data_IF_976387287744
#
_entry.id   IF_976387287744
#
_cell.length_a   1.000
_cell.length_b   1.000
_cell.length_c   1.000
_cell.angle_alpha   90.00
_cell.angle_beta   90.00
_cell.angle_gamma   90.00
#
_symmetry.space_group_name_H-M   'P 1'
#
loop_
_entity.id
_entity.type
_entity.pdbx_description
1 polymer ?
#
# COMPACT_ATOMS: atom_id res chain seq x y z
N UNK A 1 31.10 -26.92 13.45
CA UNK A 1 29.93 -27.89 13.28
C UNK A 1 29.81 -26.48 11.65
N UNK A 2 29.66 -27.63 10.60
CA UNK A 2 29.32 -27.27 9.22
C UNK A 2 28.29 -26.56 8.88
N UNK A 3 28.11 -25.61 7.80
CA UNK A 3 26.87 -25.09 7.42
C UNK A 3 26.55 -25.83 6.29
N UNK A 4 26.00 -26.29 5.79
CA UNK A 4 25.50 -27.13 4.31
C UNK A 4 24.91 -26.19 3.60
N UNK A 5 25.37 -26.03 1.74
CA UNK A 5 24.67 -25.53 0.80
C UNK A 5 24.76 -24.66 0.43
N UNK A 6 25.82 -23.88 -0.52
CA UNK A 6 25.81 -23.35 -1.32
C UNK A 6 24.50 -23.47 -2.49
N UNK A 7 24.31 -22.17 -2.82
CA UNK A 7 22.79 -22.40 -3.43
C UNK A 7 23.08 -22.12 -5.04
N UNK A 8 23.41 -22.93 -6.03
CA UNK A 8 24.05 -22.94 -7.31
C UNK A 8 22.89 -21.91 -8.14
N UNK A 9 22.87 -20.86 -8.10
CA UNK A 9 22.22 -19.85 -8.72
C UNK A 9 23.51 -19.45 -9.78
N UNK A 10 23.26 -20.17 -10.90
CA UNK A 10 24.21 -19.89 -12.45
C UNK A 10 24.52 -20.82 -13.28
N UNK A 11 23.40 -21.74 -13.27
CA UNK A 11 23.41 -22.86 -15.08
C UNK A 11 23.46 -21.59 -16.05
N UNK A 12 24.99 -21.58 -16.46
CA UNK A 12 24.82 -21.04 -18.21
C UNK A 12 23.87 -21.35 -19.14
N UNK A 13 23.11 -20.93 -20.08
CA UNK A 13 22.88 -21.67 -21.06
C UNK A 13 23.61 -22.33 -22.00
N UNK A 14 24.97 -22.23 -22.07
CA UNK A 14 25.93 -22.83 -22.96
C UNK A 14 26.01 -24.34 -22.50
N UNK A 15 25.03 -24.78 -21.14
CA UNK A 15 25.38 -26.10 -20.73
C UNK A 15 24.52 -26.72 -21.17
N UNK A 16 22.83 -26.37 -21.92
CA UNK A 16 22.14 -26.97 -22.40
C UNK A 16 22.25 -27.30 -23.67
N UNK A 17 21.62 -28.68 -24.07
CA UNK A 17 21.77 -29.18 -25.39
C UNK A 17 20.70 -28.30 -26.09
N UNK A 18 21.06 -27.36 -26.75
CA UNK A 18 20.36 -26.86 -27.77
C UNK A 18 21.32 -26.28 -28.62
N UNK A 19 20.49 -25.90 -30.46
CA UNK A 19 21.32 -25.84 -31.17
C UNK A 19 22.07 -24.57 -30.84
N UNK A 20 22.90 -23.98 -31.63
CA UNK A 20 23.72 -23.13 -31.87
C UNK A 20 23.65 -21.88 -32.16
N UNK A 21 22.49 -21.83 -33.32
CA UNK A 21 22.05 -21.11 -33.63
C UNK A 21 20.57 -20.14 -32.56
N UNK A 22 19.66 -20.95 -32.06
CA UNK A 22 19.00 -20.69 -31.47
C UNK A 22 19.87 -20.15 -29.79
N UNK A 23 20.99 -20.61 -29.24
CA UNK A 23 21.66 -20.37 -27.95
C UNK A 23 22.52 -18.91 -28.25
N UNK A 24 22.72 -18.77 -30.05
CA UNK A 24 23.48 -17.83 -30.43
C UNK A 24 22.26 -16.35 -29.85
N UNK A 25 21.23 -17.22 -30.71
CA UNK A 25 19.88 -15.56 -30.38
C UNK A 25 19.31 -15.01 -28.98
N UNK A 26 19.38 -16.18 -28.11
CA UNK A 26 19.39 -16.00 -26.86
C UNK A 26 20.33 -14.97 -25.85
N UNK A 27 21.51 -15.44 -26.24
CA UNK A 27 23.06 -15.24 -25.79
C UNK A 27 22.63 -12.87 -25.65
N UNK A 28 22.07 -13.02 -27.71
CA UNK A 28 21.88 -11.79 -27.64
C UNK A 28 21.02 -11.13 -27.44
N UNK A 29 20.30 -11.79 -27.05
CA UNK A 29 18.61 -11.24 -25.79
C UNK A 29 19.46 -10.72 -24.68
N UNK A 30 20.06 -11.30 -24.35
CA UNK A 30 20.76 -11.21 -22.90
C UNK A 30 20.67 -12.17 -21.68
N UNK A 31 19.93 -13.01 -22.18
CA UNK A 31 19.67 -14.56 -21.30
C UNK A 31 20.32 -15.23 -21.38
N UNK A 32 21.42 -14.67 -20.18
CA UNK A 32 22.63 -15.87 -20.30
C UNK A 32 22.41 -17.02 -19.21
N UNK A 33 21.45 -17.13 -18.25
CA UNK A 33 21.25 -18.15 -17.16
C UNK A 33 19.82 -18.48 -17.05
N UNK A 34 19.71 -20.27 -16.78
CA UNK A 34 18.50 -20.43 -16.91
C UNK A 34 17.42 -19.78 -16.35
N UNK A 35 17.85 -19.21 -15.05
CA UNK A 35 16.35 -18.35 -14.27
C UNK A 35 15.77 -17.37 -15.27
N UNK A 36 16.50 -16.64 -15.75
CA UNK A 36 16.20 -15.69 -16.64
C UNK A 36 14.97 -16.32 -17.82
N UNK A 37 15.01 -17.44 -17.67
CA UNK A 37 13.42 -18.39 -18.87
C UNK A 37 12.23 -18.30 -17.91
N UNK A 38 12.25 -18.55 -16.07
CA UNK A 38 10.68 -18.88 -15.78
C UNK A 38 9.99 -17.64 -15.58
N UNK A 39 10.40 -16.75 -16.37
CA UNK A 39 9.86 -14.94 -16.09
C UNK A 39 8.84 -15.40 -17.56
N UNK A 40 9.40 -16.04 -18.61
CA UNK A 40 9.18 -15.75 -19.78
C UNK A 40 7.76 -16.77 -20.93
N UNK A 41 7.47 -16.43 -20.81
CA UNK A 41 6.31 -16.81 -22.13
C UNK A 41 6.37 -17.27 -23.37
N UNK A 42 6.11 -17.56 -23.99
CA UNK A 42 6.26 -18.31 -25.59
C UNK A 42 6.03 -17.42 -26.40
N UNK A 43 5.30 -16.06 -26.37
CA UNK A 43 5.16 -14.65 -26.95
C UNK A 43 6.24 -13.66 -26.64
N UNK A 44 7.02 -13.30 -25.23
CA UNK A 44 8.04 -12.65 -25.29
C UNK A 44 9.30 -13.15 -26.05
N UNK A 45 9.51 -14.69 -25.58
CA UNK A 45 10.98 -15.19 -26.39
C UNK A 45 10.58 -14.71 -27.71
N UNK A 46 9.22 -14.93 -28.69
CA UNK A 46 9.43 -14.81 -29.93
C UNK A 46 9.86 -13.33 -29.79
N UNK A 47 9.37 -12.20 -29.84
CA UNK A 47 9.11 -10.84 -29.89
C UNK A 47 10.72 -10.44 -29.81
N UNK A 48 11.49 -11.11 -28.41
CA UNK A 48 12.76 -10.36 -27.88
C UNK A 48 13.74 -11.19 -28.85
N UNK A 49 13.64 -12.06 -29.56
CA UNK A 49 14.91 -12.88 -29.89
C UNK A 49 14.87 -13.39 -31.37
N UNK A 50 13.73 -13.27 -32.21
CA UNK A 50 13.72 -13.65 -33.18
C UNK A 50 13.95 -14.94 -33.96
N UNK A 51 13.12 -15.89 -33.01
CA UNK A 51 13.18 -17.58 -32.89
C UNK A 51 12.15 -17.86 -33.26
N UNK A 52 11.95 -18.99 -33.90
CA UNK A 52 10.43 -18.93 -34.34
C UNK A 52 9.48 -20.19 -33.47
N UNK A 53 8.30 -19.93 -34.08
CA UNK A 53 7.44 -20.37 -32.63
C UNK A 53 8.01 -22.00 -32.52
N UNK A 54 7.87 -22.66 -33.58
CA UNK A 54 8.14 -24.12 -33.44
C UNK A 54 10.11 -24.31 -32.43
N UNK A 55 10.91 -23.55 -32.67
CA UNK A 55 11.88 -23.58 -32.55
C UNK A 55 11.95 -22.67 -30.80
N UNK A 56 11.34 -22.27 -30.48
CA UNK A 56 10.82 -21.39 -29.30
C UNK A 56 10.15 -22.75 -28.27
N UNK A 57 9.33 -23.55 -29.07
CA UNK A 57 8.90 -24.91 -28.21
C UNK A 57 9.56 -26.29 -27.89
N UNK A 58 10.34 -25.83 -28.92
CA UNK A 58 11.37 -27.45 -28.40
C UNK A 58 12.15 -26.82 -27.59
N UNK A 59 12.66 -25.32 -27.55
CA UNK A 59 13.90 -24.72 -26.28
C UNK A 59 12.94 -24.68 -25.34
N UNK A 60 11.92 -24.34 -24.85
CA UNK A 60 11.23 -24.53 -24.05
C UNK A 60 10.91 -26.23 -23.37
N UNK A 61 10.58 -27.52 -24.22
CA UNK A 61 10.82 -28.85 -24.16
C UNK A 61 12.15 -29.22 -23.37
N UNK A 62 12.87 -28.86 -24.19
CA UNK A 62 14.72 -29.14 -23.67
C UNK A 62 14.58 -28.92 -22.19
N UNK A 63 14.67 -27.11 -22.17
CA UNK A 63 14.37 -26.62 -20.93
C UNK A 63 13.63 -27.23 -19.68
N UNK A 64 12.43 -28.03 -20.36
CA UNK A 64 11.06 -28.38 -19.26
C UNK A 64 11.87 -29.98 -18.84
N UNK A 65 12.63 -30.83 -19.91
CA UNK A 65 12.84 -32.00 -19.82
C UNK A 65 14.39 -31.92 -18.34
N UNK A 66 15.09 -31.10 -18.71
CA UNK A 66 16.39 -31.07 -18.28
C UNK A 66 15.04 -30.51 -16.11
N UNK A 67 14.25 -29.47 -16.73
CA UNK A 67 13.93 -29.31 -15.31
C UNK A 67 12.95 -30.60 -15.06
N UNK A 68 12.92 -31.67 -15.91
CA UNK A 68 11.97 -32.50 -15.45
C UNK A 68 12.88 -33.53 -14.11
N UNK A 69 14.18 -33.60 -14.00
CA UNK A 69 15.11 -33.64 -13.01
C UNK A 69 15.17 -32.69 -11.80
N UNK A 70 14.58 -31.53 -11.95
CA UNK A 70 14.19 -30.81 -11.32
C UNK A 70 12.37 -30.73 -10.70
N UNK A 71 11.64 -31.35 -11.36
CA UNK A 71 10.16 -31.80 -10.65
C UNK A 71 10.41 -32.16 -9.40
N UNK A 72 11.38 -33.11 -8.89
CA UNK A 72 11.29 -33.36 -7.52
C UNK A 72 11.36 -32.00 -6.81
N UNK A 73 11.46 -30.76 -7.28
CA UNK A 73 11.44 -29.56 -6.56
C UNK A 73 10.11 -29.12 -6.97
N UNK A 74 8.69 -29.96 -7.22
CA UNK A 74 7.79 -29.02 -6.92
C UNK A 74 7.60 -28.30 -5.08
N UNK A 75 7.99 -28.77 -4.37
CA UNK A 75 8.47 -28.04 -3.32
C UNK A 75 8.63 -26.36 -3.50
N UNK A 76 8.93 -25.98 -4.69
CA UNK A 76 9.05 -24.42 -4.26
C UNK A 76 8.13 -23.93 -5.18
N UNK A 77 6.84 -24.08 -5.02
CA UNK A 77 5.41 -24.19 -5.11
C UNK A 77 4.78 -23.54 -3.85
N UNK A 78 5.69 -22.93 -3.09
CA UNK A 78 5.21 -23.00 -1.73
C UNK A 78 4.13 -21.59 -1.65
N UNK A 79 3.93 -20.98 -2.77
CA UNK A 79 2.95 -20.19 -2.98
C UNK A 79 1.78 -20.04 -3.71
N UNK A 80 0.95 -22.03 -3.65
CA UNK A 80 -0.26 -22.36 -4.11
C UNK A 80 -0.97 -22.50 -2.93
N UNK A 81 -1.82 -22.11 -2.47
CA UNK A 81 -2.28 -21.82 -1.50
C UNK A 81 -4.00 -22.09 -1.90
N UNK A 82 -4.85 -23.05 -1.21
CA UNK A 82 -6.33 -23.48 -1.25
C UNK A 82 -7.07 -22.09 -1.10
N UNK A 83 -8.28 -21.74 -1.26
CA UNK A 83 -8.73 -21.08 -0.94
C UNK A 83 -9.50 -21.10 0.40
N UNK A 84 -9.80 -22.07 1.20
CA UNK A 84 -9.66 -22.13 2.60
C UNK A 84 -8.62 -21.45 3.07
N UNK A 85 -7.18 -21.87 2.92
CA UNK A 85 -6.08 -21.47 3.69
C UNK A 85 -6.14 -19.63 3.22
N UNK A 86 -6.32 -19.68 1.86
CA UNK A 86 -6.32 -17.80 1.90
C UNK A 86 -7.36 -17.09 2.90
N UNK A 87 -8.81 -17.96 2.94
CA UNK A 87 -9.79 -17.48 3.92
C UNK A 87 -9.06 -17.21 5.45
N UNK A 88 -8.22 -18.40 5.81
CA UNK A 88 -8.19 -18.39 7.01
C UNK A 88 -6.90 -16.96 7.32
N UNK A 89 -6.15 -16.50 6.17
CA UNK A 89 -4.95 -15.53 6.21
C UNK A 89 -5.79 -14.41 6.37
N UNK A 90 -6.67 -14.49 5.55
CA UNK A 90 -7.36 -12.77 5.78
C UNK A 90 -7.86 -12.99 6.83
N UNK A 91 -8.32 -13.38 7.62
CA UNK A 91 -8.89 -13.52 8.96
C UNK A 91 -7.98 -13.01 10.02
N UNK A 92 -6.68 -13.54 9.70
CA UNK A 92 -5.31 -13.03 10.56
C UNK A 92 -5.14 -11.84 9.97
N UNK A 93 -5.32 -10.93 9.07
CA UNK A 93 -4.87 -9.54 8.78
C UNK A 93 -5.03 -8.65 9.95
N UNK A 94 -4.13 -7.86 10.19
CA UNK A 94 -3.75 -6.76 11.51
C UNK A 94 -4.18 -5.60 10.46
N UNK A 95 -4.73 -4.65 11.38
CA UNK A 95 -5.32 -3.56 10.54
C UNK A 95 -4.99 -2.42 11.77
N UNK A 96 -4.31 -1.34 11.39
CA UNK A 96 -4.56 -0.44 12.21
C UNK A 96 -5.75 0.68 12.26
N UNK A 97 -6.38 0.68 13.63
CA UNK A 97 -7.45 1.26 13.89
C UNK A 97 -7.49 2.89 13.36
N UNK A 98 -8.53 3.46 12.92
CA UNK A 98 -8.57 4.76 12.47
C UNK A 98 -9.43 5.95 13.45
N UNK A 99 -9.62 5.11 14.82
CA UNK A 99 -10.38 6.22 16.34
C UNK A 99 -11.88 6.75 15.74
N UNK A 100 -12.23 6.45 14.93
CA UNK A 100 -13.30 6.18 14.15
C UNK A 100 -14.13 4.79 13.54
N UNK A 101 -14.98 4.60 14.99
CA UNK A 101 -15.16 3.49 14.83
C UNK A 101 -16.62 2.85 13.55
N UNK A 102 -16.97 4.18 13.21
CA UNK A 102 -17.84 4.17 12.00
C UNK A 102 -16.93 3.63 10.82
N UNK A 103 -15.45 4.33 11.04
CA UNK A 103 -14.59 3.76 9.33
C UNK A 103 -13.90 2.97 9.65
N UNK A 104 -13.67 2.08 11.35
CA UNK A 104 -13.01 0.50 11.45
C UNK A 104 -14.00 -0.20 10.94
N UNK A 105 -15.36 -0.10 11.49
CA UNK A 105 -16.50 -1.35 10.84
C UNK A 105 -16.14 -1.14 9.61
N UNK A 106 -16.53 0.35 8.61
CA UNK A 106 -16.36 -0.03 7.23
C UNK A 106 -15.27 -0.44 6.51
N UNK A 107 -14.41 -0.83 7.11
CA UNK A 107 -13.06 -1.09 6.87
C UNK A 107 -12.35 -2.61 7.09
N UNK A 108 -13.88 -3.29 8.08
CA UNK A 108 -13.19 -4.50 9.42
C UNK A 108 -12.50 -4.57 9.68
N UNK A 109 -11.99 -3.31 10.44
CA UNK A 109 -11.04 -3.41 11.80
C UNK A 109 -10.22 -2.07 11.31
N UNK A 110 -10.13 -1.46 10.82
CA UNK A 110 -9.56 -0.59 9.89
C UNK A 110 -8.61 -0.45 9.07
N UNK A 111 -7.28 0.15 8.64
CA UNK A 111 -6.72 0.12 7.33
C UNK A 111 -5.79 -0.83 7.69
N UNK A 112 -6.18 -2.01 6.29
CA UNK A 112 -5.44 -3.28 6.84
C UNK A 112 -4.02 -2.94 6.10
N UNK A 113 -3.11 -3.61 7.08
CA UNK A 113 -1.90 -4.39 6.45
C UNK A 113 -1.74 -5.26 5.26
N UNK A 114 -0.54 -5.50 4.92
CA UNK A 114 -0.53 -5.82 3.29
C UNK A 114 -1.07 -5.28 2.03
N UNK A 115 -1.74 -4.02 2.11
CA UNK A 115 -2.73 -3.53 1.16
C UNK A 115 -2.72 -1.84 1.28
N UNK A 116 -2.97 -1.69 0.04
CA UNK A 116 -2.52 0.14 -0.40
C UNK A 116 -4.05 0.73 -0.26
N UNK A 117 -4.18 1.61 0.59
CA UNK A 117 -4.97 2.63 1.08
C UNK A 117 -5.28 3.70 0.74
N UNK A 118 -6.37 4.41 -0.51
CA UNK A 118 -5.76 5.54 -1.01
C UNK A 118 -7.17 6.44 -0.09
N UNK A 119 -6.62 7.75 0.21
CA UNK A 119 -7.70 9.16 0.43
C UNK A 119 -7.66 10.04 -0.49
N UNK A 120 -8.76 10.22 -0.59
CA UNK A 120 -9.02 11.22 -2.45
C UNK A 120 -9.96 12.22 -1.90
N UNK A 121 -10.03 13.47 -1.81
CA UNK A 121 -11.06 14.41 -1.83
C UNK A 121 -10.24 15.83 -1.98
N UNK A 122 -11.23 16.81 -2.07
CA UNK A 122 -11.17 17.89 -2.33
C UNK A 122 -10.32 18.91 -1.00
N UNK A 123 -9.48 19.82 -1.16
CA UNK A 123 -8.75 20.56 -0.04
C UNK A 123 -9.57 20.62 1.10
N UNK A 124 -8.73 20.65 2.07
CA UNK A 124 -9.22 20.62 3.81
C UNK A 124 -10.27 19.79 4.10
N UNK A 125 -10.69 18.80 3.29
CA UNK A 125 -11.31 17.44 3.39
C UNK A 125 -10.86 16.60 4.63
N UNK A 126 -9.58 16.65 5.19
CA UNK A 126 -8.91 16.00 6.31
C UNK A 126 -8.30 14.86 5.45
N UNK A 127 -7.51 14.81 4.52
CA UNK A 127 -6.78 13.85 3.92
C UNK A 127 -5.56 13.93 5.06
N UNK A 128 -4.24 14.77 5.11
CA UNK A 128 -3.45 14.90 5.85
C UNK A 128 -3.41 14.59 7.09
N UNK A 129 -5.15 15.11 8.17
CA UNK A 129 -5.05 14.74 9.16
C UNK A 129 -5.61 12.89 9.44
N UNK A 130 -5.64 12.63 8.30
CA UNK A 130 -6.23 11.17 8.93
C UNK A 130 -4.76 10.54 8.47
N UNK A 131 -3.96 10.81 7.72
CA UNK A 131 -2.27 10.26 7.64
C UNK A 131 -1.98 10.25 8.72
N UNK A 132 -1.62 11.90 9.42
CA UNK A 132 -1.25 11.88 10.64
C UNK A 132 -1.63 11.07 11.71
N UNK A 133 -3.32 10.84 12.08
CA UNK A 133 -3.69 10.22 12.99
C UNK A 133 -3.15 8.19 13.03
N UNK A 134 -3.25 8.24 11.82
CA UNK A 134 -2.73 6.65 11.57
C UNK A 134 -1.04 6.66 11.46
N UNK A 135 -0.59 7.26 11.48
CA UNK A 135 1.30 7.99 11.68
C UNK A 135 1.31 7.09 13.29
N UNK A 136 0.45 8.00 13.83
CA UNK A 136 0.14 8.26 15.90
C UNK A 136 -0.01 6.20 15.85
N UNK A 137 -1.31 6.47 15.10
CA UNK A 137 -1.93 4.99 15.53
C UNK A 137 -1.43 3.36 14.94
N UNK A 138 -0.03 3.37 14.21
CA UNK A 138 0.67 2.51 14.01
C UNK A 138 1.14 2.16 15.17
N UNK A 139 1.77 2.96 15.86
CA UNK A 139 2.14 3.09 17.40
C UNK A 139 1.49 2.30 18.56
N UNK A 140 0.38 1.92 18.53
CA UNK A 140 -0.63 1.10 19.29
C UNK A 140 -0.42 0.19 19.83
N UNK A 141 0.02 -0.51 21.11
CA UNK A 141 0.42 -1.31 21.23
C UNK A 141 -0.47 -2.73 21.47
N UNK A 142 -0.08 -3.89 20.98
CA UNK A 142 -0.95 -5.21 20.27
C UNK A 142 -1.71 -5.65 21.58
N UNK A 143 -1.30 -5.19 23.11
CA UNK A 143 -1.96 -6.00 24.11
C UNK A 143 -3.47 -5.00 24.08
N UNK A 144 -3.81 -4.16 23.83
CA UNK A 144 -4.81 -3.25 23.36
C UNK A 144 -5.32 -2.82 22.23
N UNK A 145 -5.04 -3.69 20.83
CA UNK A 145 -5.55 -4.58 19.64
C UNK A 145 -4.78 -3.63 18.25
N UNK A 146 -3.68 -2.66 18.64
CA UNK A 146 -3.13 -1.86 17.53
C UNK A 146 -1.85 -3.00 16.93
N UNK A 147 -0.98 -2.15 16.31
CA UNK A 147 0.02 -3.34 15.32
C UNK A 147 1.29 -3.11 16.45
N UNK A 148 1.53 -2.59 17.02
CA UNK A 148 2.68 -1.71 18.27
C UNK A 148 3.79 -1.78 16.94
N UNK A 149 3.64 -0.69 16.02
CA UNK A 149 4.70 -0.33 14.67
C UNK A 149 5.14 0.68 14.96
N UNK A 150 5.92 0.97 13.79
CA UNK A 150 6.99 2.29 13.40
C UNK A 150 6.60 2.89 11.94
N UNK A 151 5.91 4.07 11.40
CA UNK A 151 5.66 4.70 10.51
C UNK A 151 6.76 5.42 9.60
N UNK A 152 7.02 4.70 8.59
CA UNK A 152 7.81 5.71 7.51
C UNK A 152 6.64 6.90 7.05
N UNK A 153 6.88 8.26 6.87
CA UNK A 153 6.01 9.41 6.48
C UNK A 153 7.00 10.34 5.34
N UNK A 154 6.32 9.94 4.00
CA UNK A 154 7.00 10.13 2.91
C UNK A 154 5.51 11.60 2.96
N UNK A 155 6.22 12.91 2.97
CA UNK A 155 5.98 14.40 2.81
C UNK A 155 6.12 15.31 1.21
N UNK A 156 5.15 15.38 0.70
CA UNK A 156 5.67 15.97 -0.84
C UNK A 156 5.35 17.51 -0.59
N UNK A 157 4.18 18.25 0.12
CA UNK A 157 3.69 19.09 0.28
C UNK A 157 4.06 20.31 1.20
N UNK A 158 4.73 19.40 2.47
CA UNK A 158 5.18 20.31 3.52
C UNK A 158 3.63 20.17 4.56
N UNK A 159 2.58 19.39 4.15
CA UNK A 159 1.52 19.14 5.01
C UNK A 159 1.74 18.02 6.83
N UNK A 160 2.89 17.87 6.67
CA UNK A 160 3.57 17.11 8.03
C UNK A 160 3.95 18.12 9.14
N UNK A 161 2.64 18.59 10.06
CA UNK A 161 3.21 19.52 11.09
C UNK A 161 2.78 19.01 12.50
N UNK A 162 4.85 19.18 13.19
CA UNK A 162 4.93 18.79 14.45
C UNK A 162 3.69 19.00 15.13
N UNK A 163 3.60 20.02 15.48
CA UNK A 163 2.11 20.29 16.63
C UNK A 163 1.35 19.81 16.81
N UNK A 164 0.71 19.39 15.50
CA UNK A 164 -0.58 19.06 15.01
C UNK A 164 -0.13 17.37 15.32
N UNK A 165 0.86 16.75 15.12
CA UNK A 165 1.06 15.22 15.63
C UNK A 165 1.24 15.02 17.19
N UNK A 166 1.87 16.23 17.60
CA UNK A 166 2.04 15.84 19.46
C UNK A 166 0.63 15.77 19.46
N UNK A 167 -0.20 17.08 19.04
CA UNK A 167 -1.81 17.04 19.53
C UNK A 167 -2.41 15.69 19.39
N UNK A 168 -2.19 14.89 18.96
CA UNK A 168 -3.27 13.66 17.92
C UNK A 168 -2.29 12.45 19.01
N UNK A 169 -1.17 12.27 19.19
CA UNK A 169 0.03 11.87 20.57
C UNK A 169 -1.06 11.57 21.19
N UNK A 170 -0.06 12.74 22.01
CA UNK A 170 -1.38 12.92 23.35
C UNK A 170 -2.17 12.30 23.37
N UNK A 171 -3.16 12.67 22.87
CA UNK A 171 -4.98 12.64 22.91
C UNK A 171 -4.33 10.52 22.70
N UNK A 172 -3.69 10.05 21.71
CA UNK A 172 -3.70 8.53 21.90
C UNK A 172 -3.45 7.70 22.88
N UNK A 173 -2.25 8.68 23.59
CA UNK A 173 -1.43 7.89 24.61
C UNK A 173 -2.58 8.13 25.97
N UNK A 174 -3.50 9.15 26.09
CA UNK A 174 -4.64 9.39 27.58
C UNK A 174 -5.92 8.48 26.89
N UNK A 175 -6.01 8.12 25.98
CA UNK A 175 -6.98 7.14 25.16
C UNK A 175 -6.47 5.45 25.73
N UNK A 176 -5.32 5.21 25.28
CA UNK A 176 -4.94 3.98 25.23
C UNK A 176 -4.81 3.77 26.83
N UNK A 177 -4.73 4.52 28.22
CA UNK A 177 -4.47 4.61 29.08
C UNK A 177 -5.62 4.32 29.56
N UNK A 178 -7.17 5.05 29.67
CA UNK A 178 -8.16 4.88 29.90
C UNK A 178 -8.78 3.45 29.16
N UNK A 179 -8.42 2.92 28.63
CA UNK A 179 -8.83 1.24 27.77
C UNK A 179 -7.90 0.68 28.71
N UNK A 180 -6.94 0.13 28.98
CA UNK A 180 -6.36 -0.39 29.75
C UNK A 180 -6.77 -0.28 31.10
N UNK A 181 -7.07 0.75 31.45
CA UNK A 181 -8.07 0.78 32.74
C UNK A 181 -8.95 0.02 32.79
N UNK A 182 -10.42 0.37 31.85
CA UNK A 182 -11.46 -0.34 31.95
C UNK A 182 -11.55 -1.53 31.35
N UNK A 183 -10.57 -2.20 30.77
CA UNK A 183 -10.62 -3.70 30.06
C UNK A 183 -10.08 -4.76 31.44
N UNK A 184 -9.94 -3.98 32.79
CA UNK A 184 -10.07 -4.93 34.12
C UNK A 184 -8.66 -5.54 33.81
N UNK A 185 -7.91 -5.89 33.32
CA UNK A 185 -6.28 -6.74 32.93
C UNK A 185 -5.68 -6.47 34.39
N UNK A 186 -6.00 -6.86 35.82
CA UNK A 186 -5.70 -7.21 36.76
C UNK A 186 -4.13 -7.30 37.20
N UNK A 187 -3.20 -7.85 35.77
CA UNK A 187 -2.07 -8.35 36.21
C UNK A 187 -1.23 -7.88 34.99
N UNK A 188 0.03 -6.89 35.01
CA UNK A 188 1.19 -7.02 34.24
C UNK A 188 1.85 -6.87 33.04
N UNK A 189 0.75 -6.08 32.31
CA UNK A 189 0.75 -5.53 30.97
C UNK A 189 0.25 -3.86 30.96
N UNK A 190 0.71 -3.29 32.02
CA UNK A 190 0.81 -1.70 31.73
C UNK A 190 1.06 -1.13 29.92
N UNK A 191 0.28 -0.93 29.46
CA UNK A 191 0.51 -0.28 28.47
C UNK A 191 1.77 1.01 28.71
N UNK A 192 2.56 0.87 28.10
CA UNK A 192 4.04 1.59 27.94
C UNK A 192 3.95 1.95 26.57
N UNK A 193 2.86 3.07 26.54
CA UNK A 193 3.26 3.71 25.41
C UNK A 193 3.21 6.12 25.95
N UNK A 194 4.13 6.01 25.71
CA UNK A 194 4.50 6.95 25.71
C UNK A 194 4.73 8.06 24.58
N UNK A 195 4.38 9.67 24.47
CA UNK A 195 4.75 10.57 23.82
C UNK A 195 6.15 10.29 23.11
N UNK A 196 7.22 9.73 23.97
CA UNK A 196 8.53 9.91 23.34
C UNK A 196 8.48 8.72 22.26
N UNK A 197 8.16 7.43 22.83
CA UNK A 197 7.88 5.87 22.18
C UNK A 197 7.37 7.01 20.80
N UNK A 198 6.08 7.25 20.61
CA UNK A 198 5.24 7.58 19.16
C UNK A 198 6.20 8.65 18.40
N UNK A 199 6.87 9.13 18.86
CA UNK A 199 7.62 10.72 17.92
C UNK A 199 8.93 9.90 17.53
N UNK A 200 9.40 8.91 18.54
CA UNK A 200 11.05 8.26 17.79
C UNK A 200 10.18 7.30 16.89
N UNK A 201 8.85 6.63 16.83
CA UNK A 201 8.70 5.49 15.97
C UNK A 201 7.71 6.07 14.38
N UNK A 202 8.06 7.42 14.35
CA UNK A 202 7.79 7.76 13.43
C UNK A 202 8.88 8.83 12.46
N UNK A 203 9.36 8.25 11.34
CA UNK A 203 9.80 8.75 10.27
C UNK A 203 9.79 9.07 9.15
N UNK A 204 9.85 10.68 9.49
CA UNK A 204 9.70 11.47 8.14
C UNK A 204 10.70 11.87 7.31
N UNK A 205 10.22 11.93 6.06
CA UNK A 205 11.01 12.26 4.98
C UNK A 205 10.29 13.10 4.00
N UNK A 206 10.74 14.05 3.73
CA UNK A 206 10.86 15.19 3.01
C UNK A 206 11.08 14.67 1.41
N UNK A 207 10.02 15.36 0.48
CA UNK A 207 10.28 14.89 -0.94
C UNK A 207 10.01 16.03 -2.13
N UNK A 208 10.60 16.31 -2.72
CA UNK A 208 10.54 17.73 -3.53
C UNK A 208 10.23 17.08 -4.79
N UNK A 209 10.25 16.07 -5.45
CA UNK A 209 10.03 15.49 -6.48
C UNK A 209 9.84 14.22 -7.06
N UNK A 210 9.43 13.78 -8.05
CA UNK A 210 8.80 12.54 -8.45
C UNK A 210 10.08 11.61 -8.59
N UNK A 211 11.13 12.26 -9.27
CA UNK A 211 12.43 11.29 -9.31
C UNK A 211 13.05 10.72 -7.98
N UNK A 212 12.70 11.79 -6.94
CA UNK A 212 13.16 11.54 -5.55
C UNK A 212 12.30 10.35 -4.90
N UNK A 213 10.96 10.33 -4.94
CA UNK A 213 9.70 9.59 -4.75
C UNK A 213 10.26 8.60 -5.49
N UNK A 214 10.32 8.31 -6.34
CA UNK A 214 10.83 6.87 -6.81
C UNK A 214 12.18 6.06 -6.54
N UNK A 215 13.15 6.99 -6.17
CA UNK A 215 14.04 6.50 -5.33
C UNK A 215 13.99 5.99 -4.38
N UNK A 216 13.00 6.65 -2.98
CA UNK A 216 12.86 6.63 -2.06
C UNK A 216 12.25 5.18 -2.07
N UNK A 217 10.81 5.07 -2.80
CA UNK A 217 10.05 4.10 -2.90
C UNK A 217 10.90 2.64 -3.45
N UNK A 218 12.29 2.60 -4.21
CA UNK A 218 12.99 2.01 -4.27
C UNK A 218 13.56 1.20 -2.97
N UNK A 219 14.36 2.48 -2.68
CA UNK A 219 15.11 1.84 -1.37
C UNK A 219 14.01 1.41 -0.30
N UNK A 220 13.09 1.98 0.21
CA UNK A 220 12.17 1.11 0.86
C UNK A 220 11.72 0.06 1.25
N UNK A 221 12.05 -0.64 0.18
CA UNK A 221 12.00 -2.09 0.15
C UNK A 221 13.21 -2.66 0.72
N UNK A 222 14.23 -2.28 0.72
CA UNK A 222 16.01 -2.31 1.78
C UNK A 222 15.38 -1.77 2.96
N UNK A 223 15.05 -0.78 3.63
CA UNK A 223 14.64 -0.20 4.47
C UNK A 223 13.70 -1.63 5.18
N UNK A 224 12.63 -1.98 4.31
CA UNK A 224 11.41 -2.65 5.49
C UNK A 224 12.28 -4.18 5.71
N UNK A 225 13.03 -4.93 4.37
CA UNK A 225 13.80 -5.89 4.79
C UNK A 225 14.63 -5.92 5.74
N UNK A 226 15.16 -4.16 6.09
CA UNK A 226 16.02 -4.74 7.46
C UNK A 226 15.45 -4.18 8.68
N UNK A 227 14.09 -3.60 8.77
CA UNK A 227 13.15 -3.00 9.61
C UNK A 227 11.74 -3.50 9.45
N UNK A 228 11.05 -5.10 10.61
CA UNK A 228 10.44 -5.55 10.85
C UNK A 228 9.09 -4.51 11.25
N UNK A 229 9.25 -3.75 12.31
CA UNK A 229 8.71 -2.83 13.09
C UNK A 229 7.98 -1.89 12.21
N UNK A 230 8.51 -1.57 11.30
CA UNK A 230 7.62 -0.90 10.24
C UNK A 230 6.21 -0.94 9.88
N UNK A 231 5.25 -1.01 10.32
CA UNK A 231 3.83 -1.20 9.71
C UNK A 231 2.98 -0.53 9.00
N UNK A 232 3.39 0.41 8.55
CA UNK A 232 2.83 1.79 7.76
C UNK A 232 3.59 3.00 7.17
N UNK A 233 3.55 2.73 5.95
CA UNK A 233 4.07 4.03 4.80
C UNK A 233 2.98 4.52 4.77
N UNK A 234 3.50 6.19 4.85
CA UNK A 234 2.35 7.20 4.36
C UNK A 234 3.17 7.84 3.14
N UNK A 235 2.22 7.73 1.75
CA UNK A 235 2.41 9.27 1.05
C UNK A 235 1.55 10.07 0.61
N UNK A 236 1.77 11.21 1.38
CA UNK A 236 1.26 12.53 0.95
C UNK A 236 1.73 13.75 0.69
N UNK A 237 1.36 14.20 -0.38
CA UNK A 237 0.58 13.55 -1.53
C UNK A 237 1.21 13.03 -2.67
N UNK A 238 0.45 12.11 -3.45
CA UNK A 238 1.07 11.42 -4.78
C UNK A 238 0.35 12.62 -5.79
N UNK A 239 -0.29 12.91 -5.74
CA UNK A 239 -1.14 13.63 -6.81
C UNK A 239 -0.17 15.26 -7.25
N UNK A 240 0.38 15.80 -6.30
CA UNK A 240 0.97 17.36 -6.83
C UNK A 240 2.49 17.16 -7.94
N UNK A 241 2.93 15.80 -7.46
CA UNK A 241 4.26 15.50 -7.80
C UNK A 241 4.19 14.90 -9.47
N UNK A 242 3.17 14.45 -9.83
CA UNK A 242 2.73 14.22 -11.06
C UNK A 242 2.06 15.02 -12.15
N UNK A 243 1.18 15.62 -11.19
CA UNK A 243 0.48 16.91 -12.44
C UNK A 243 1.62 18.19 -12.50
N UNK A 244 2.65 18.74 -11.84
CA UNK A 244 2.85 19.97 -11.63
C UNK A 244 3.96 19.71 -12.51
N UNK A 245 4.90 18.70 -12.66
CA UNK A 245 6.26 18.25 -13.07
C UNK A 245 6.28 17.64 -14.51
N UNK A 246 5.48 16.62 -14.99
CA UNK A 246 5.44 16.08 -15.98
C UNK A 246 4.35 15.87 -17.11
N UNK A 247 4.92 16.65 -18.26
CA UNK A 247 4.54 17.39 -19.69
C UNK A 247 4.14 15.95 -20.82
N UNK A 248 4.59 14.94 -20.44
CA UNK A 248 4.51 13.51 -21.08
C UNK A 248 3.92 12.55 -20.58
N UNK A 249 2.77 12.72 -20.68
CA UNK A 249 1.40 11.74 -20.31
C UNK A 249 1.83 10.32 -20.80
N UNK A 250 2.59 9.91 -21.66
CA UNK A 250 3.09 8.23 -21.89
C UNK A 250 3.78 8.28 -20.75
N UNK A 251 4.83 9.07 -20.75
CA UNK A 251 5.83 8.96 -19.53
C UNK A 251 5.75 8.85 -17.67
N UNK A 252 4.11 9.59 -17.45
CA UNK A 252 3.93 9.92 -16.50
C UNK A 252 3.04 8.63 -16.05
N UNK A 253 2.09 8.04 -17.54
CA UNK A 253 1.52 7.26 -17.24
C UNK A 253 2.45 5.44 -16.81
N UNK A 254 3.72 5.15 -17.44
CA UNK A 254 4.27 4.18 -17.39
C UNK A 254 5.03 4.47 -15.73
N UNK A 255 5.31 5.96 -15.40
CA UNK A 255 5.80 5.81 -14.16
C UNK A 255 4.66 5.60 -12.96
N UNK A 256 3.47 6.25 -13.16
CA UNK A 256 2.62 5.97 -12.19
C UNK A 256 2.20 4.73 -11.92
N UNK A 257 2.13 3.33 -13.24
CA UNK A 257 1.35 1.96 -13.50
C UNK A 257 2.83 1.30 -12.46
N UNK A 258 4.27 1.87 -12.14
CA UNK A 258 5.31 0.97 -11.72
C UNK A 258 5.27 1.50 -10.58
N UNK A 259 4.93 2.51 -10.27
CA UNK A 259 4.76 3.07 -8.39
C UNK A 259 3.82 2.45 -8.38
N UNK A 260 2.56 2.37 -8.96
CA UNK A 260 1.16 1.13 -8.15
C UNK A 260 1.74 0.32 -8.00
N UNK A 261 2.53 -0.73 -9.02
CA UNK A 261 3.03 -1.91 -8.83
C UNK A 261 3.98 -2.26 -7.87
N UNK A 262 4.68 -1.33 -7.77
CA UNK A 262 6.14 -1.23 -6.62
C UNK A 262 5.37 -1.12 -5.54
N UNK A 263 4.18 -0.29 -5.31
CA UNK A 263 3.97 0.09 -3.73
C UNK A 263 2.83 -1.03 -3.37
N UNK A 264 1.86 -1.65 -4.04
CA UNK A 264 1.26 -3.48 -3.66
C UNK A 264 2.09 -4.22 -3.49
N UNK A 265 3.37 -4.17 -4.21
CA UNK A 265 4.54 -5.57 -3.67
C UNK A 265 5.65 -4.90 -2.41
N UNK A 266 5.27 -3.86 -2.62
CA UNK A 266 5.96 -3.36 -0.94
C UNK A 266 4.64 -3.68 0.29
N UNK A 267 3.50 -3.38 -0.23
CA UNK A 267 2.44 -3.87 1.02
C UNK A 267 2.64 -4.90 1.49
N UNK A 268 1.74 -6.13 0.46
CA UNK A 268 2.03 -7.37 0.26
C UNK A 268 3.71 -7.99 0.58
N UNK A 269 4.56 -7.87 0.30
CA UNK A 269 6.22 -8.57 0.37
C UNK A 269 6.14 -8.18 1.99
N UNK A 270 5.93 -7.32 2.57
CA UNK A 270 6.55 -6.96 3.83
C UNK A 270 5.33 -6.77 4.99
N UNK A 271 3.82 -6.98 4.65
CA UNK A 271 2.96 -6.92 5.47
C UNK A 271 3.01 -5.91 6.21
N UNK A 272 2.69 -4.68 5.25
CA UNK A 272 2.59 -3.37 5.98
C UNK A 272 1.37 -2.35 5.04
N UNK A 273 1.02 -1.57 6.09
CA UNK A 273 -0.29 -0.91 5.41
C UNK A 273 0.35 0.64 4.51
N UNK A 274 0.25 0.39 3.12
CA UNK A 274 0.34 1.67 2.51
C UNK A 274 -0.50 2.71 2.19
N UNK A 275 -0.62 4.04 2.43
CA UNK A 275 -1.58 4.83 2.65
C UNK A 275 -1.24 6.01 1.71
N UNK A 276 -1.89 6.71 0.99
CA UNK A 276 -1.63 7.62 -0.26
C UNK A 276 -2.70 8.52 0.07
N UNK A 277 -2.32 9.43 -0.70
CA UNK A 277 -3.36 10.72 -0.60
C UNK A 277 -3.46 11.09 -2.06
N UNK A 278 -4.34 11.45 -2.75
CA UNK A 278 -4.72 11.96 -3.95
C UNK A 278 -6.01 13.32 -4.03
N UNK A 279 -5.51 14.28 -4.29
CA UNK A 279 -6.16 15.23 -4.74
C UNK A 279 -7.44 15.29 -5.62
N UNK A 280 -8.38 16.08 -5.60
CA UNK A 280 -9.15 16.00 -6.50
C UNK A 280 -9.10 16.75 -8.15
N UNK A 281 -9.51 16.63 -8.64
CA UNK A 281 -9.12 17.40 -10.15
C UNK A 281 -11.13 17.64 -10.77
N UNK A 282 -11.38 18.52 -11.68
CA UNK A 282 -12.45 18.05 -12.63
C UNK A 282 -12.21 18.14 -14.03
N UNK A 283 -13.11 16.97 -14.19
CA UNK A 283 -12.96 16.67 -15.45
C UNK A 283 -14.58 17.18 -16.51
N UNK A 284 -14.34 18.13 -17.21
CA UNK A 284 -14.51 18.65 -17.94
C UNK A 284 -15.07 17.65 -19.48
N UNK A 285 -16.82 17.37 -19.74
CA UNK A 285 -17.07 16.72 -20.62
C UNK A 285 -17.59 17.67 -21.10
N UNK A 286 -17.21 17.93 -22.58
CA UNK A 286 -17.85 19.16 -23.57
C UNK A 286 -19.06 18.98 -24.08
N UNK A 287 -19.16 17.56 -23.82
CA UNK A 287 -20.68 17.46 -24.81
C UNK A 287 -21.73 17.21 -23.79
N UNK A 288 -21.64 17.24 -22.28
CA UNK A 288 -22.59 16.77 -21.56
C UNK A 288 -23.18 18.28 -20.48
N UNK A 289 -22.33 19.40 -20.83
CA UNK A 289 -22.19 20.15 -19.93
C UNK A 289 -22.01 20.27 -18.92
N UNK A 290 -21.86 18.64 -18.16
CA UNK A 290 -21.75 18.62 -16.94
C UNK A 290 -19.82 18.40 -16.69
N UNK A 291 -19.54 19.48 -15.16
CA UNK A 291 -18.51 19.06 -14.96
C UNK A 291 -18.51 17.81 -13.10
N UNK A 292 -17.89 17.10 -13.62
CA UNK A 292 -17.47 15.99 -12.61
C UNK A 292 -16.28 16.27 -11.29
N UNK A 293 -16.29 15.95 -10.11
CA UNK A 293 -14.53 15.94 -9.47
C UNK A 293 -14.67 14.52 -9.64
N UNK A 294 -13.05 13.87 -10.09
CA UNK A 294 -12.38 12.94 -10.47
C UNK A 294 -10.96 13.02 -9.33
N UNK A 295 -10.61 11.77 -9.12
CA UNK A 295 -8.70 12.10 -8.70
C UNK A 295 -8.41 12.08 -9.34
N UNK A 296 -7.25 13.54 -9.25
CA UNK A 296 -6.21 13.82 -10.26
C UNK A 296 -5.11 13.20 -10.36
N UNK A 297 -4.75 11.81 -10.16
CA UNK A 297 -3.61 10.98 -11.10
C UNK A 297 -4.28 10.34 -11.92
N UNK A 298 -5.76 9.80 -12.26
CA UNK A 298 -6.66 9.66 -13.51
C UNK A 298 -6.90 8.32 -13.92
N UNK A 299 -6.96 7.89 -14.94
CA UNK A 299 -7.72 6.53 -14.69
C UNK A 299 -6.99 5.32 -15.15
N UNK A 300 -5.69 5.81 -14.68
CA UNK A 300 -4.88 4.29 -15.11
C UNK A 300 -4.34 4.02 -13.43
N UNK A 301 -4.55 5.21 -12.78
CA UNK A 301 -4.59 4.89 -11.22
C UNK A 301 -5.86 4.31 -10.67
N UNK A 302 -6.72 4.30 -11.59
CA UNK A 302 -8.18 4.52 -11.11
C UNK A 302 -8.52 2.61 -11.30
N UNK A 303 -8.08 1.94 -12.05
CA UNK A 303 -8.09 0.97 -12.06
C UNK A 303 -6.88 -0.32 -11.38
N UNK A 304 -6.19 0.21 -10.55
CA UNK A 304 -4.98 -0.27 -9.35
C UNK A 304 -6.07 -0.62 -8.26
N UNK A 305 -5.60 -1.82 -8.04
CA UNK A 305 -6.33 -2.33 -6.66
C UNK A 305 -6.13 -1.30 -5.23
N UNK A 306 -6.81 -0.66 -5.20
CA UNK A 306 -6.70 0.47 -3.08
C UNK A 306 -8.15 0.03 -2.87
N UNK A 307 -7.76 0.22 -1.61
CA UNK A 307 -9.55 0.54 -0.94
C UNK A 307 -9.36 2.28 -1.03
N UNK A 308 -10.09 2.35 -1.37
CA UNK A 308 -10.75 3.82 -1.77
C UNK A 308 -11.39 4.32 -1.04
N UNK A 309 -11.20 5.00 -0.25
CA UNK A 309 -11.87 6.11 0.50
C UNK A 309 -12.20 7.74 0.05
N UNK A 310 -13.01 8.59 -0.24
CA UNK A 310 -13.12 9.61 -0.64
C UNK A 310 -13.95 10.49 0.71
N UNK A 311 -12.69 11.59 0.64
CA UNK A 311 -13.43 12.76 1.57
C UNK A 311 -14.15 14.01 1.23
N UNK A 312 -15.39 14.43 2.10
CA UNK A 312 -16.30 14.84 1.47
C UNK A 312 -16.64 15.94 2.48
N UNK A 313 -16.56 17.39 2.39
CA UNK A 313 -16.87 18.02 3.23
C UNK A 313 -18.55 18.58 2.88
N UNK A 314 -19.54 18.66 3.18
CA UNK A 314 -21.52 19.29 2.99
C UNK A 314 -21.11 20.64 3.01
N UNK A 315 -22.34 21.39 3.07
CA UNK A 315 -22.67 22.80 3.12
C UNK A 315 -22.74 23.16 4.01
N UNK A 316 -23.03 22.39 5.22
CA UNK A 316 -23.25 22.80 6.85
C UNK A 316 -21.78 22.02 7.57
N UNK A 317 -20.62 21.99 6.58
CA UNK A 317 -19.01 21.61 6.87
C UNK A 317 -19.21 20.21 7.76
N UNK A 318 -20.02 19.42 7.61
CA UNK A 318 -19.95 18.13 8.06
C UNK A 318 -19.07 17.56 7.19
N UNK A 319 -17.89 16.20 7.58
CA UNK A 319 -17.38 15.93 7.03
C UNK A 319 -17.99 14.23 7.05
N UNK A 320 -17.51 13.69 5.83
CA UNK A 320 -18.16 12.47 5.60
C UNK A 320 -17.05 11.54 4.79
N UNK A 321 -17.12 10.09 5.09
CA UNK A 321 -16.31 9.35 4.53
C UNK A 321 -16.80 8.24 3.48
N UNK A 322 -16.96 8.33 2.47
CA UNK A 322 -17.44 6.73 1.43
C UNK A 322 -16.18 6.73 0.54
N UNK A 323 -16.53 4.58 1.23
CA UNK A 323 -15.91 3.37 0.78
C UNK A 323 -16.19 4.08 -0.81
N UNK A 324 -15.63 3.79 -1.88
CA UNK A 324 -15.97 3.66 -3.38
C UNK A 324 -15.26 2.45 -4.09
N UNK A 325 -13.81 1.94 -3.33
CA UNK A 325 -13.80 1.04 -4.18
C UNK A 325 -13.13 0.09 -3.43
N UNK A 326 -13.70 -1.08 -2.63
CA UNK A 326 -12.93 -2.38 -2.03
C UNK A 326 -13.69 -3.37 -2.86
N UNK A 327 -13.12 -4.31 -2.94
CA UNK A 327 -13.40 -5.41 -3.94
C UNK A 327 -14.40 -6.63 -3.24
N UNK A 328 -14.47 -6.72 -2.08
CA UNK A 328 -15.48 -7.11 -0.97
C UNK A 328 -16.73 -6.30 -0.68
N UNK A 329 -17.00 -5.00 -0.31
CA UNK A 329 -17.57 -4.06 -0.23
C UNK A 329 -18.77 -3.43 -0.95
N UNK A 330 -20.01 -3.07 -0.26
CA UNK A 330 -20.65 -2.38 -0.33
C UNK A 330 -20.24 -0.69 -0.39
N UNK A 331 -20.57 -0.06 -1.50
CA UNK A 331 -20.28 1.65 -1.22
C UNK A 331 -20.48 1.84 0.06
N UNK A 332 -20.41 2.78 0.79
CA UNK A 332 -20.95 2.99 2.21
C UNK A 332 -20.27 4.55 2.67
N UNK A 333 -21.05 5.34 2.84
CA UNK A 333 -20.69 6.76 3.27
C UNK A 333 -21.06 6.96 4.71
N UNK A 334 -20.17 7.68 5.65
CA UNK A 334 -19.74 7.77 7.15
C UNK A 334 -19.50 8.71 7.31
N UNK A 335 -20.38 9.96 8.55
CA UNK A 335 -19.74 10.80 8.92
C UNK A 335 -18.37 10.37 9.85
N UNK A 336 -17.19 11.21 10.32
CA UNK A 336 -16.12 11.55 10.88
C UNK A 336 -16.81 13.11 11.55
N UNK A 337 -15.52 13.77 12.13
CA UNK A 337 -15.28 14.51 12.59
C UNK A 337 -13.38 14.65 13.00
N UNK A 338 -12.94 15.79 12.75
CA UNK A 338 -11.56 16.59 12.65
C UNK A 338 -11.88 17.04 14.12
N UNK A 339 -11.46 16.84 15.24
CA UNK A 339 -11.06 17.99 16.26
C UNK A 339 -9.63 17.99 16.58
N UNK A 340 -9.07 18.67 17.85
CA UNK A 340 -7.99 18.99 18.46
C UNK A 340 -7.36 17.51 18.93
N UNK A 341 -8.52 16.31 18.98
CA UNK A 341 -7.89 14.82 19.21
C UNK A 341 -7.62 13.57 17.80
N UNK A 342 -7.86 14.54 17.08
CA UNK A 342 -7.73 13.86 15.62
C UNK A 342 -8.89 13.75 15.12
N UNK A 343 -9.02 12.55 14.72
CA UNK A 343 -10.10 11.80 13.75
C UNK A 343 -10.99 11.19 14.94
N UNK A 344 -12.25 11.31 14.98
CA UNK A 344 -12.88 10.85 15.98
C UNK A 344 -14.63 10.20 14.91
N UNK A 345 -15.25 9.15 15.56
CA UNK A 345 -16.51 9.24 15.29
C UNK A 345 -17.45 11.15 15.63
N UNK A 346 -18.80 11.18 14.71
CA UNK A 346 -19.31 11.69 14.53
C UNK A 346 -20.36 11.81 15.76
N UNK A 347 -20.60 12.44 16.80
CA UNK A 347 -21.79 12.59 17.83
C UNK A 347 -22.45 13.54 17.66
N UNK A 348 -23.42 12.67 17.04
CA UNK A 348 -24.98 13.61 17.03
C UNK A 348 -25.38 14.74 18.08
N UNK A 349 -25.38 15.50 18.45
CA UNK A 349 -25.59 16.54 19.24
C UNK A 349 -27.26 16.69 19.52
N UNK A 350 -27.97 15.54 19.58
CA UNK A 350 -29.18 15.58 19.97
C UNK A 350 -29.77 16.29 20.93
N UNK A 351 -29.74 18.11 20.85
CA UNK A 351 -30.81 18.53 21.56
C UNK A 351 -30.99 19.75 21.08
N UNK A 352 -31.39 19.66 19.55
CA UNK A 352 -32.10 21.56 19.88
C UNK A 352 -33.65 21.27 19.32
N UNK A 353 -34.63 21.27 20.23
CA UNK A 353 -35.70 20.81 19.93
C UNK A 353 -36.22 22.24 19.16
N UNK A 354 -36.29 22.54 18.09
CA UNK A 354 -36.97 22.89 16.55
C UNK A 354 -38.65 23.24 17.42
N UNK A 355 -38.61 23.98 18.58
CA UNK A 355 -40.65 24.42 18.60
C UNK A 355 -40.96 24.93 17.17
N UNK A 356 -41.79 24.95 16.44
CA UNK A 356 -42.47 25.44 15.27
C UNK A 356 -42.97 26.53 15.44
N UNK A 357 -42.78 27.48 14.36
CA UNK A 357 -43.59 28.86 14.61
C UNK A 357 -45.09 28.68 14.39
#
# INVERSE_FOLDING_TARGET
MEYPCEISYGKAITTLPLNPTGLGKLLCAGLNTVPCFASLNQSILNLGTGISVKEAEQILKILCQDVKLSFHKFEQLSNIKSAMDLHLEEQKVEHIVTFCEALDSMLDGGIPLGEVTEFCGAPGTGKSQFCLQLAVNACIPKCIGGVEGETVYIDTEGSFIIDRLVDIARSAVAHCHQVSVTQGRHGQSQCDLTMEKILESIHCLYCNGYKELMAIILLLQKILSQNQKIKLVVVDNLASLFRQNLNDMNLRRLLLATLAKTLLKIAADFNVAVVLTNQMTTKIIPREGNSHLIPAIGDTWAHVQTNKVVLSVDCHGDRSALLYKASNKKETRLPFEINNDGIRDFIHSYTQVRQPP
#
